data_IF_795476876738
#
_entry.id   IF_795476876738
#
_cell.length_a   1.000
_cell.length_b   1.000
_cell.length_c   1.000
_cell.angle_alpha   90.00
_cell.angle_beta   90.00
_cell.angle_gamma   90.00
#
_symmetry.space_group_name_H-M   'P 1'
#
loop_
_entity.id
_entity.type
_entity.pdbx_description
1 polymer ?
#
# COMPACT_ATOMS: atom_id res chain seq x y z
N UNK A 1 -5.74 -15.40 2.11
CA UNK A 1 -4.70 -14.31 2.51
C UNK A 1 -4.46 -14.13 3.87
N UNK A 2 -3.17 -14.07 4.47
CA UNK A 2 -2.44 -14.24 5.77
C UNK A 2 -1.38 -12.88 5.53
N UNK A 3 -1.46 -11.80 6.55
CA UNK A 3 -0.39 -11.11 6.83
C UNK A 3 0.49 -11.82 8.16
N UNK A 4 1.57 -11.60 8.12
CA UNK A 4 2.45 -11.74 9.20
C UNK A 4 2.88 -10.87 10.88
N UNK A 5 1.47 -9.88 10.41
CA UNK A 5 1.36 -8.72 11.54
C UNK A 5 0.22 -9.11 12.07
N UNK A 6 -0.44 -8.67 13.21
CA UNK A 6 -1.93 -7.70 13.82
C UNK A 6 -1.96 -6.85 13.74
N UNK A 7 -2.93 -5.78 13.29
CA UNK A 7 -4.07 -4.98 13.08
C UNK A 7 -5.48 -5.00 12.95
N UNK A 8 -6.25 -4.21 12.92
CA UNK A 8 -7.05 -3.81 13.17
C UNK A 8 -7.75 -4.62 11.90
N UNK A 9 -9.45 -4.74 12.02
CA UNK A 9 -10.06 -5.32 10.66
C UNK A 9 -10.21 -4.52 9.11
N UNK A 10 -10.08 -2.76 9.26
CA UNK A 10 -10.06 -2.29 8.53
C UNK A 10 -8.60 -1.66 8.25
N UNK A 11 -7.93 -1.97 8.66
CA UNK A 11 -6.59 -2.23 8.21
C UNK A 11 -6.38 -3.06 7.83
N UNK A 12 -6.32 -4.50 7.95
CA UNK A 12 -6.25 -5.49 6.57
C UNK A 12 -7.61 -4.88 5.53
N UNK A 13 -8.44 -4.09 5.68
CA UNK A 13 -9.34 -4.38 4.44
C UNK A 13 -8.66 -3.82 3.11
N UNK A 14 -7.79 -2.36 3.64
CA UNK A 14 -7.29 -1.37 2.84
C UNK A 14 -5.90 -2.33 2.35
N UNK A 15 -4.99 -3.06 3.25
CA UNK A 15 -4.01 -3.77 2.60
C UNK A 15 -4.56 -5.24 1.83
N UNK A 16 -5.72 -5.38 1.82
CA UNK A 16 -5.85 -6.35 0.75
C UNK A 16 -6.57 -5.27 -0.54
N UNK A 17 -6.85 -4.07 -0.33
CA UNK A 17 -7.39 -3.48 -1.39
C UNK A 17 -5.87 -2.59 -2.12
N UNK A 18 -4.71 -2.65 -0.96
CA UNK A 18 -3.30 -2.42 -2.04
C UNK A 18 -2.67 -3.91 -2.35
N UNK A 19 -3.04 -5.07 -2.08
CA UNK A 19 -2.58 -6.26 -2.48
C UNK A 19 -3.22 -6.09 -4.24
N UNK A 20 -4.60 -5.48 -4.17
CA UNK A 20 -5.24 -5.51 -5.58
C UNK A 20 -4.48 -4.75 -6.43
N UNK A 21 -4.20 -3.51 -5.91
CA UNK A 21 -3.42 -2.57 -6.70
C UNK A 21 -2.35 -2.95 -7.05
N UNK A 22 -1.38 -3.82 -6.18
CA UNK A 22 -0.26 -4.24 -6.71
C UNK A 22 -0.25 -5.40 -7.91
N UNK A 23 -1.40 -5.69 -7.67
CA UNK A 23 -1.77 -6.61 -8.90
C UNK A 23 -2.17 -6.13 -10.03
N UNK A 24 -3.37 -5.12 -9.92
CA UNK A 24 -3.67 -4.70 -11.27
C UNK A 24 -2.42 -3.45 -11.97
N UNK A 25 -1.97 -2.84 -10.77
CA UNK A 25 -1.25 -1.71 -12.06
C UNK A 25 0.76 -2.07 -11.88
N UNK A 26 1.00 -3.11 -11.22
CA UNK A 26 2.31 -3.54 -11.44
C UNK A 26 2.22 -4.87 -11.60
N UNK A 27 1.14 -5.66 -12.32
CA UNK A 27 1.24 -7.03 -12.56
C UNK A 27 2.04 -7.85 -11.46
N UNK A 28 1.97 -7.72 -10.20
CA UNK A 28 2.25 -8.86 -9.37
C UNK A 28 1.36 -9.97 -9.02
N UNK A 29 2.15 -11.26 -9.16
CA UNK A 29 0.77 -12.41 -8.72
C UNK A 29 -0.02 -11.88 -7.35
N UNK A 30 -0.67 -12.33 -6.91
CA UNK A 30 -1.13 -11.97 -5.38
C UNK A 30 -0.46 -12.87 -4.37
N UNK A 31 0.02 -13.81 -4.07
CA UNK A 31 1.05 -14.38 -3.07
C UNK A 31 2.20 -13.81 -3.24
N UNK A 32 3.26 -12.99 -4.20
CA UNK A 32 3.79 -12.10 -4.17
C UNK A 32 3.42 -10.53 -3.70
N UNK A 33 2.71 -10.35 -4.27
CA UNK A 33 2.26 -9.13 -3.33
C UNK A 33 1.91 -8.95 -2.46
N UNK A 34 1.13 -10.10 -1.42
CA UNK A 34 0.84 -10.19 0.41
C UNK A 34 2.51 -10.41 0.50
N UNK A 35 3.41 -11.12 0.23
CA UNK A 35 5.34 -11.48 0.93
C UNK A 35 5.83 -9.62 0.68
N UNK A 36 5.12 -9.01 -0.32
CA UNK A 36 5.83 -7.74 -0.12
C UNK A 36 5.16 -6.54 0.38
N UNK A 37 4.02 -6.41 0.89
CA UNK A 37 3.56 -6.06 2.00
C UNK A 37 4.14 -6.74 3.25
N UNK A 38 4.24 -7.71 3.68
CA UNK A 38 4.85 -8.37 4.85
C UNK A 38 6.07 -8.14 5.01
N UNK A 39 7.03 -8.09 3.98
CA UNK A 39 8.35 -7.60 4.18
C UNK A 39 8.49 -5.73 4.20
N UNK A 40 7.42 -5.25 3.25
CA UNK A 40 7.10 -3.87 3.70
C UNK A 40 6.87 -3.38 5.49
N UNK A 41 6.32 -4.12 5.92
CA UNK A 41 5.87 -4.18 7.02
C UNK A 41 6.87 -4.29 8.01
N UNK A 42 7.70 -5.51 7.72
CA UNK A 42 8.61 -5.98 8.70
C UNK A 42 10.09 -5.03 8.25
N UNK A 43 10.25 -4.14 7.11
CA UNK A 43 11.46 -3.15 7.19
C UNK A 43 11.02 -2.39 7.55
N UNK A 44 10.12 -1.74 8.06
CA UNK A 44 9.51 -0.55 8.96
C UNK A 44 10.29 -0.59 10.43
N UNK A 45 10.92 0.32 10.92
CA UNK A 45 11.35 0.38 12.67
C UNK A 45 10.04 0.45 13.25
N UNK A 46 10.39 0.47 14.50
CA UNK A 46 8.94 0.55 15.53
C UNK A 46 8.24 2.23 15.32
N UNK A 47 9.34 3.19 15.48
CA UNK A 47 9.12 4.58 15.05
C UNK A 47 8.48 5.00 14.14
N UNK A 48 8.46 4.33 12.93
CA UNK A 48 8.19 4.41 11.87
C UNK A 48 6.50 3.62 11.60
N UNK A 49 6.33 2.87 12.78
CA UNK A 49 5.39 1.93 12.76
C UNK A 49 3.95 2.69 13.82
N UNK A 50 4.52 3.44 14.39
CA UNK A 50 3.77 4.21 15.53
C UNK A 50 3.44 5.48 14.70
N UNK A 51 4.00 6.17 13.47
CA UNK A 51 3.74 7.19 12.56
C UNK A 51 2.81 7.13 11.60
N UNK A 52 2.64 5.46 11.58
CA UNK A 52 1.99 4.86 10.43
C UNK A 52 0.56 4.57 11.75
N UNK A 53 0.34 5.20 12.60
CA UNK A 53 -1.08 5.04 13.27
C UNK A 53 -2.07 5.32 12.29
N UNK A 54 -3.23 5.07 12.41
CA UNK A 54 -4.38 4.71 11.89
C UNK A 54 -4.50 6.11 10.64
N UNK A 55 -4.79 6.99 11.22
CA UNK A 55 -4.66 8.67 10.13
C UNK A 55 -3.67 8.54 8.96
N UNK A 56 -2.31 7.88 8.79
CA UNK A 56 -1.18 7.82 7.51
C UNK A 56 -1.96 6.79 6.65
N UNK A 57 -2.63 5.51 7.07
CA UNK A 57 -3.05 4.49 6.02
C UNK A 57 -4.14 5.55 5.33
N UNK A 58 -4.80 5.54 6.46
CA UNK A 58 -6.28 6.45 6.06
C UNK A 58 -6.00 7.76 4.96
N UNK A 59 -5.08 8.67 5.52
CA UNK A 59 -4.88 9.38 5.03
C UNK A 59 -4.28 9.52 3.10
N UNK A 60 -3.31 8.84 3.18
CA UNK A 60 -2.36 8.43 2.24
C UNK A 60 -3.19 7.25 0.77
N UNK A 61 -3.92 6.51 1.59
CA UNK A 61 -4.67 5.37 0.94
C UNK A 61 -4.04 3.97 0.45
N UNK A 62 -4.90 3.54 0.08
CA UNK A 62 -4.30 1.89 -0.34
C UNK A 62 -3.54 1.75 -1.66
N UNK A 63 -3.76 2.93 -2.65
CA UNK A 63 -2.90 3.30 -3.73
C UNK A 63 -1.69 3.63 -3.31
N UNK A 64 -1.67 4.37 -2.83
CA UNK A 64 -0.04 5.38 -2.59
C UNK A 64 0.71 4.12 -1.72
N UNK A 65 0.02 3.08 -0.84
CA UNK A 65 0.78 2.23 -0.28
C UNK A 65 1.32 1.00 -1.30
N UNK A 66 0.29 1.04 -2.37
CA UNK A 66 0.64 -0.27 -3.49
C UNK A 66 1.69 0.26 -4.20
N UNK A 67 1.90 1.97 -4.44
CA UNK A 67 2.84 2.53 -5.32
C UNK A 67 4.39 2.48 -3.96
N UNK A 68 4.18 2.62 -3.06
CA UNK A 68 5.40 2.39 -1.50
C UNK A 68 6.07 1.26 -1.88
N UNK A 69 5.08 0.44 -2.14
CA UNK A 69 5.18 -1.10 -1.46
C UNK A 69 6.28 -1.58 -2.95
N UNK A 70 5.34 -1.10 -3.98
CA UNK A 70 6.57 -1.71 -5.17
C UNK A 70 7.85 -0.91 -5.27
N UNK A 71 7.44 0.32 -5.27
CA UNK A 71 9.18 1.15 -5.09
C UNK A 71 9.86 0.39 -4.28
N UNK A 72 9.83 0.20 -2.94
CA UNK A 72 10.99 -0.17 -1.84
C UNK A 72 11.34 -1.51 -1.55
N UNK A 73 9.76 -2.37 -1.60
CA UNK A 73 10.02 -3.53 -1.96
C UNK A 73 10.20 -4.64 -3.16
N UNK A 74 9.54 -3.85 -4.54
CA UNK A 74 9.73 -4.14 -5.83
C UNK A 74 11.01 -4.05 -6.40
N UNK A 75 11.36 -2.54 -6.23
CA UNK A 75 11.97 -2.20 -7.34
C UNK A 75 13.25 -1.68 -6.55
N UNK A 76 13.68 -2.04 -5.30
CA UNK A 76 14.89 -2.09 -4.60
C UNK A 76 15.15 -0.35 -4.24
N UNK A 77 14.06 0.29 -4.06
CA UNK A 77 14.24 2.17 -4.47
C UNK A 77 15.08 2.62 -2.85
N UNK A 78 15.68 3.83 -3.02
CA UNK A 78 16.13 4.37 -1.89
C UNK A 78 15.15 5.02 -1.67
N UNK A 79 14.70 4.89 -0.03
CA UNK A 79 13.96 5.77 0.23
C UNK A 79 13.60 6.90 -0.05
N UNK A 80 14.82 7.56 0.33
CA UNK A 80 15.29 9.13 -0.36
C UNK A 80 15.00 9.85 -1.52
N UNK A 81 14.39 9.23 -2.34
CA UNK A 81 14.43 8.92 -3.82
C UNK A 81 12.84 8.73 -4.07
N UNK A 82 12.11 8.02 -3.06
CA UNK A 82 10.46 7.45 -3.27
C UNK A 82 9.60 8.97 -3.90
N UNK A 83 9.88 10.09 -3.18
CA UNK A 83 8.84 11.49 -3.80
C UNK A 83 9.13 11.49 -4.97
N UNK A 84 10.56 11.85 -5.73
CA UNK A 84 10.79 12.16 -6.68
C UNK A 84 10.55 11.12 -8.20
N UNK A 85 10.90 9.87 -7.80
CA UNK A 85 10.71 8.65 -8.50
C UNK A 85 8.82 8.63 -8.76
N UNK A 86 8.27 8.77 -7.32
CA UNK A 86 6.61 8.90 -7.69
C UNK A 86 6.41 10.25 -8.30
N UNK A 87 6.20 11.41 -8.38
CA UNK A 87 6.15 12.18 -9.46
C UNK A 87 6.64 12.15 -10.80
N UNK A 88 8.03 11.85 -11.05
CA UNK A 88 8.60 11.25 -12.46
C UNK A 88 7.50 10.37 -12.87
N UNK A 89 6.85 9.28 -12.31
CA UNK A 89 6.32 8.32 -12.80
C UNK A 89 4.68 8.67 -12.67
N UNK A 90 4.29 9.79 -12.42
CA UNK A 90 2.82 10.36 -11.92
C UNK A 90 2.09 9.13 -11.36
N UNK A 91 2.56 8.88 -9.81
CA UNK A 91 1.84 8.07 -9.11
C UNK A 91 1.60 9.13 -8.00
N UNK A 92 1.61 10.06 -8.19
CA UNK A 92 1.24 11.00 -7.16
C UNK A 92 0.08 11.23 -7.04
N UNK A 93 -0.60 11.32 -8.02
CA UNK A 93 -2.25 11.16 -8.04
C UNK A 93 -2.88 9.66 -8.25
N UNK A 94 -3.80 9.47 -7.54
CA UNK A 94 -4.51 8.52 -7.34
C UNK A 94 -5.70 8.38 -8.75
N UNK A 95 -5.74 7.57 -9.13
CA UNK A 95 -6.25 7.19 -10.51
C UNK A 95 -8.04 7.19 -10.50
N UNK A 96 -8.69 7.22 -11.00
CA UNK A 96 -10.01 7.63 -10.74
C UNK A 96 -10.12 6.18 -10.58
N UNK A 97 -10.06 4.68 -11.48
CA UNK A 97 -10.79 3.47 -11.22
C UNK A 97 -10.32 3.15 -9.76
N UNK A 98 -8.57 3.75 -9.60
CA UNK A 98 -8.48 3.62 -8.12
C UNK A 98 -9.60 3.68 -6.52
N UNK A 99 -9.46 5.10 -7.07
CA UNK A 99 -10.75 5.53 -5.91
C UNK A 99 -11.90 5.00 -5.90
N UNK A 100 -12.73 4.69 -7.46
CA UNK A 100 -13.93 4.01 -7.17
C UNK A 100 -13.85 2.84 -6.67
N UNK A 101 -12.45 2.16 -7.11
CA UNK A 101 -12.49 0.33 -6.51
C UNK A 101 -12.49 0.77 -4.64
N UNK A 102 -11.48 1.58 -4.21
CA UNK A 102 -11.47 1.49 -2.63
C UNK A 102 -12.97 2.19 -2.24
N UNK A 103 -14.04 3.18 -2.86
CA UNK A 103 -15.33 3.37 -2.36
C UNK A 103 -15.80 2.03 -2.48
N UNK A 104 -15.76 0.80 -3.36
CA UNK A 104 -16.77 0.02 -3.73
C UNK A 104 -16.49 -0.78 -2.23
N UNK A 105 -15.35 -0.97 -2.20
CA UNK A 105 -14.63 -1.95 -1.13
C UNK A 105 -14.06 -1.81 0.08
N UNK A 106 -14.29 -0.38 0.75
CA UNK A 106 -14.01 -0.01 1.38
C UNK A 106 -15.07 0.85 2.27
N UNK A 107 -15.55 1.65 1.76
CA UNK A 107 -16.45 2.57 2.16
C UNK A 107 -18.01 2.15 2.01
N UNK A 108 -18.03 1.26 0.98
CA UNK A 108 -19.74 0.58 1.32
C UNK A 108 -19.97 -0.41 2.44
N UNK A 109 -19.26 -0.56 3.29
CA UNK A 109 -19.24 -1.38 4.71
C UNK A 109 -19.74 -0.14 5.92
N UNK A 110 -19.97 0.88 5.67
CA UNK A 110 -20.21 1.94 6.96
C UNK A 110 -21.66 2.17 6.72
#
# INVERSE_FOLDING_TARGET
MQFNFTTDDDTVQLLMIAVYFLQHYFGYEENAAVEMINDFDASRSDASRESWGDDYYHHEGAYATAVEVHYLIGLGGDPAQFVEWRTAKHYDETPFEAKQYLRENYYKRE
#
